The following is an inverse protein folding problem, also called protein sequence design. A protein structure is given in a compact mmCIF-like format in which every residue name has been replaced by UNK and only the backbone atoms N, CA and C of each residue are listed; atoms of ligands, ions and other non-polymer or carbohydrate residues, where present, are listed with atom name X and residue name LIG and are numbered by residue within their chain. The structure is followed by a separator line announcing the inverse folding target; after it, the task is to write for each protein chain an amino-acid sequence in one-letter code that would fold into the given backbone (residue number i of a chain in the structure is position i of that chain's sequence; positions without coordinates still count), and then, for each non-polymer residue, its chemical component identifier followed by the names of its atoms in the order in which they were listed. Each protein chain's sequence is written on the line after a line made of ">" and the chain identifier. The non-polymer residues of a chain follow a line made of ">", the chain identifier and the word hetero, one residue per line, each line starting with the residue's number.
data_IF_383999811571
#
_entry.id   IF_383999811571
#
_cell.length_a   1.000
_cell.length_b   1.000
_cell.length_c   1.000
_cell.angle_alpha   90.00
_cell.angle_beta   90.00
_cell.angle_gamma   90.00
#
_symmetry.space_group_name_H-M   'P 1'
#
loop_
_entity.id
_entity.type
_entity.pdbx_description
1 polymer ?
#
# COMPACT_ATOMS: atom_id res chain seq x y z
N UNK A 1 3.56 -3.61 19.16
CA UNK A 1 3.49 -3.48 17.75
C UNK A 1 4.04 -4.13 16.70
N UNK A 2 3.52 -4.89 15.74
CA UNK A 2 4.03 -5.14 14.44
C UNK A 2 4.94 -4.45 13.93
N UNK A 3 5.80 -4.41 13.21
CA UNK A 3 6.57 -3.63 11.84
C UNK A 3 7.32 -2.61 12.21
N UNK A 4 7.85 -2.09 14.21
CA UNK A 4 8.27 -1.08 14.17
C UNK A 4 9.70 -0.43 13.31
N UNK A 5 10.29 -1.57 13.45
CA UNK A 5 11.59 -1.80 12.89
C UNK A 5 11.87 -1.61 11.31
N UNK A 6 10.91 -2.03 10.48
CA UNK A 6 10.94 -2.00 8.97
C UNK A 6 10.09 -0.68 8.70
N UNK A 7 9.10 -0.65 9.82
CA UNK A 7 8.51 0.98 9.39
C UNK A 7 10.11 2.62 9.82
N UNK A 8 10.34 1.91 10.62
CA UNK A 8 12.00 2.99 11.23
C UNK A 8 12.67 2.78 10.12
N UNK A 9 13.29 1.73 9.35
CA UNK A 9 13.92 1.58 8.30
C UNK A 9 13.56 2.37 7.37
N UNK A 10 12.20 1.98 6.67
CA UNK A 10 11.63 2.58 5.53
C UNK A 10 11.70 4.09 5.86
N UNK A 11 11.22 5.19 7.13
CA UNK A 11 11.42 6.64 7.54
C UNK A 11 12.98 7.05 7.55
N UNK A 12 13.68 6.22 7.48
CA UNK A 12 15.15 6.57 7.11
C UNK A 12 15.46 7.14 5.81
N UNK A 13 14.92 6.39 5.39
CA UNK A 13 15.23 6.83 3.20
C UNK A 13 14.60 8.21 2.62
N UNK A 14 13.84 8.86 3.99
CA UNK A 14 14.04 10.53 3.64
C UNK A 14 15.45 10.68 3.45
N UNK A 15 16.52 10.21 3.71
CA UNK A 15 17.88 10.85 3.25
C UNK A 15 18.59 10.08 2.74
N UNK A 16 19.15 10.91 1.21
CA UNK A 16 19.69 9.97 0.54
C UNK A 16 21.20 9.43 0.66
N UNK A 17 21.80 9.61 2.15
CA UNK A 17 22.82 8.76 2.36
C UNK A 17 22.61 7.50 2.93
N UNK A 18 21.26 7.41 3.49
CA UNK A 18 20.57 6.18 3.75
C UNK A 18 20.16 5.39 2.76
N UNK A 19 19.36 6.00 1.74
CA UNK A 19 19.17 5.12 0.24
C UNK A 19 20.28 4.60 -0.06
N UNK A 20 21.33 5.27 -0.22
CA UNK A 20 22.70 5.02 -0.95
C UNK A 20 23.51 3.60 0.42
N UNK A 21 23.36 3.72 1.39
CA UNK A 21 23.66 2.50 2.23
C UNK A 21 23.07 1.08 1.89
N UNK A 22 21.75 1.93 2.19
CA UNK A 22 21.36 0.30 1.93
C UNK A 22 21.00 -0.19 0.82
N UNK A 23 21.37 0.39 -0.69
CA UNK A 23 21.88 -0.21 -2.13
C UNK A 23 22.96 -0.54 -2.07
N UNK A 24 24.04 -0.08 -0.76
CA UNK A 24 25.71 -0.63 -1.06
C UNK A 24 25.28 -1.82 -0.64
N UNK A 25 24.36 -2.09 0.76
CA UNK A 25 24.54 -3.42 1.57
C UNK A 25 23.51 -3.83 2.25
N UNK A 26 21.67 -3.87 1.62
CA UNK A 26 20.84 -4.11 2.11
C UNK A 26 20.60 -4.88 3.33
N UNK A 27 21.71 -6.14 3.68
CA UNK A 27 20.97 -7.27 4.60
C UNK A 27 21.91 -6.41 5.54
N UNK A 28 22.88 -6.07 5.68
CA UNK A 28 23.67 -5.05 7.04
C UNK A 28 22.69 -4.26 7.38
N UNK A 29 21.89 -3.11 6.43
CA UNK A 29 21.07 -2.39 6.90
C UNK A 29 20.01 -2.78 7.33
N UNK A 30 19.37 -4.24 6.71
CA UNK A 30 18.13 -4.33 7.52
C UNK A 30 18.50 -5.30 8.74
N UNK A 31 19.57 -5.18 9.12
CA UNK A 31 20.61 -5.73 10.57
C UNK A 31 20.67 -4.72 11.54
N UNK A 32 21.42 -3.61 10.66
CA UNK A 32 21.30 -2.25 11.37
C UNK A 32 19.84 -1.69 12.08
N UNK A 33 18.89 -1.91 11.21
CA UNK A 33 17.60 -1.86 12.05
C UNK A 33 16.51 -2.81 12.84
N UNK A 34 17.42 -3.78 13.02
CA UNK A 34 17.01 -5.02 13.88
C UNK A 34 15.30 -5.54 13.34
N UNK A 35 15.24 -5.68 11.86
CA UNK A 35 14.53 -6.37 11.13
C UNK A 35 14.56 -7.98 11.58
N UNK A 36 13.16 -8.58 11.93
CA UNK A 36 13.03 -9.69 11.80
C UNK A 36 13.31 -10.90 10.67
N UNK A 37 13.24 -11.90 10.32
CA UNK A 37 14.11 -12.60 9.69
C UNK A 37 12.81 -12.31 8.55
N UNK A 38 11.46 -12.71 9.10
CA UNK A 38 9.96 -12.29 8.00
C UNK A 38 9.96 -11.33 7.52
N UNK A 39 10.50 -10.16 7.75
CA UNK A 39 10.52 -8.90 7.31
C UNK A 39 11.68 -8.65 6.48
N UNK A 40 13.09 -9.08 7.11
CA UNK A 40 14.15 -9.47 6.12
C UNK A 40 13.67 -10.23 4.58
N UNK A 41 13.27 -11.47 5.14
CA UNK A 41 13.04 -12.07 4.05
C UNK A 41 11.90 -11.39 2.55
N UNK A 42 11.40 -10.31 3.10
CA UNK A 42 9.71 -9.66 2.28
C UNK A 42 10.92 -8.79 1.49
N UNK A 43 11.58 -8.06 2.32
CA UNK A 43 12.57 -6.79 1.91
C UNK A 43 13.03 -7.44 0.79
N UNK A 44 14.45 -8.84 0.74
CA UNK A 44 14.71 -9.11 -0.43
C UNK A 44 13.95 -9.90 -1.44
N UNK A 45 12.91 -10.08 -1.01
CA UNK A 45 11.70 -10.96 -2.27
C UNK A 45 11.56 -9.94 -2.81
N UNK A 46 11.61 -8.39 -2.64
CA UNK A 46 10.62 -6.86 -2.78
C UNK A 46 9.09 -7.63 -2.70
N UNK A 47 8.85 -8.28 -1.73
CA UNK A 47 7.38 -8.37 -1.73
C UNK A 47 6.79 -7.68 -0.97
N UNK A 48 6.09 -6.58 -1.56
CA UNK A 48 5.01 -5.59 -1.09
C UNK A 48 4.43 -5.90 0.10
N UNK A 49 3.19 -7.29 -0.11
CA UNK A 49 2.27 -7.78 0.21
C UNK A 49 2.58 -8.90 1.32
N UNK A 50 4.12 -9.35 1.63
CA UNK A 50 4.76 -10.22 2.63
C UNK A 50 5.29 -8.73 4.03
N UNK A 51 5.31 -7.26 3.04
CA UNK A 51 6.25 -6.15 3.80
C UNK A 51 4.79 -5.88 4.98
N UNK A 52 4.05 -5.60 4.08
CA UNK A 52 2.19 -5.34 4.86
C UNK A 52 2.08 -6.28 5.81
N UNK A 53 2.28 -7.48 5.52
CA UNK A 53 1.23 -8.65 6.53
C UNK A 53 2.29 -8.62 7.83
N UNK A 54 4.11 -8.31 7.42
CA UNK A 54 4.84 -8.31 8.52
C UNK A 54 4.46 -7.21 9.11
N UNK A 55 3.78 -6.30 9.11
CA UNK A 55 3.65 -5.09 10.22
C UNK A 55 4.09 -3.47 9.42
N UNK A 56 4.10 -3.70 7.85
CA UNK A 56 4.84 -2.55 7.29
C UNK A 56 3.43 -1.82 6.65
N UNK A 57 3.36 -0.27 7.17
CA UNK A 57 2.43 0.52 6.62
C UNK A 57 3.33 1.20 5.25
N UNK A 58 2.12 1.30 4.66
CA UNK A 58 2.44 1.70 2.88
C UNK A 58 2.98 3.28 2.73
N UNK A 59 2.53 3.81 3.85
CA UNK A 59 3.07 5.45 3.95
C UNK A 59 4.61 4.91 4.24
N UNK A 60 5.46 4.27 4.78
CA UNK A 60 6.68 4.25 4.98
C UNK A 60 7.30 3.45 3.83
N UNK A 61 6.18 2.02 3.79
CA UNK A 61 7.14 1.20 2.56
C UNK A 61 7.21 1.95 1.06
N UNK A 62 6.35 3.20 0.79
CA UNK A 62 6.40 4.42 -0.40
C UNK A 62 7.84 4.43 -0.57
N UNK A 63 8.20 4.78 0.24
CA UNK A 63 10.15 5.33 0.25
C UNK A 63 10.93 4.27 0.02
N UNK A 64 10.98 2.87 0.49
CA UNK A 64 11.55 1.90 -0.20
C UNK A 64 11.22 1.21 -1.56
N UNK A 65 9.99 1.10 -1.82
CA UNK A 65 9.51 1.24 -3.16
C UNK A 65 9.81 2.61 -4.11
N UNK A 66 10.10 3.47 -3.52
CA UNK A 66 10.77 4.68 -4.88
C UNK A 66 12.40 4.01 -4.64
N UNK A 67 13.18 3.47 -4.11
CA UNK A 67 14.90 2.90 -3.93
C UNK A 67 14.27 1.92 -5.29
N UNK A 68 13.22 0.58 -5.57
CA UNK A 68 13.24 -0.19 -5.97
C UNK A 68 12.89 0.60 -7.52
N UNK A 69 12.93 2.01 -7.61
CA UNK A 69 12.01 1.94 -9.11
C UNK A 69 10.41 1.67 -9.51
N UNK A 70 9.68 1.72 -7.69
CA UNK A 70 8.33 1.40 -8.18
C UNK A 70 7.28 2.88 -7.49
N UNK A 71 6.44 2.79 -8.80
CA UNK A 71 5.76 3.66 -7.95
C UNK A 71 4.27 3.27 -7.06
N UNK A 72 3.56 4.33 -6.84
CA UNK A 72 1.75 3.95 -5.72
C UNK A 72 1.08 3.03 -7.03
N UNK A 73 1.35 3.06 -8.19
CA UNK A 73 0.25 1.88 -8.76
C UNK A 73 0.63 0.63 -9.20
N UNK A 74 2.04 0.73 -9.27
CA UNK A 74 2.90 -0.40 -9.46
C UNK A 74 2.17 -1.10 -7.79
N UNK A 75 2.34 -0.44 -6.46
CA UNK A 75 1.91 -0.96 -5.34
C UNK A 75 0.71 -1.57 -5.14
N UNK A 76 -0.26 -0.36 -5.90
CA UNK A 76 -1.81 -1.38 -6.06
C UNK A 76 -2.32 -2.51 -7.01
N UNK A 77 -1.34 -2.35 -8.12
CA UNK A 77 -1.51 -3.46 -8.91
C UNK A 77 -1.01 -5.08 -8.25
N UNK A 78 0.10 -4.82 -7.56
CA UNK A 78 0.70 -5.90 -6.41
C UNK A 78 -0.50 -6.12 -5.43
N UNK A 79 -1.00 -5.21 -4.62
CA UNK A 79 -2.47 -5.50 -3.67
C UNK A 79 -3.46 -5.90 -4.11
N UNK A 80 -3.76 -5.92 -5.47
CA UNK A 80 -5.18 -6.60 -6.65
C UNK A 80 -4.79 -7.67 -6.82
N UNK A 81 -3.84 -7.93 -7.34
CA UNK A 81 -3.56 -8.91 -8.09
C UNK A 81 -3.21 -8.61 -9.42
N UNK A 82 -3.32 -7.59 -10.07
CA UNK A 82 -3.67 -7.43 -11.31
C UNK A 82 -2.01 -6.62 -12.00
N UNK A 83 -2.29 -6.61 -13.41
CA UNK A 83 -1.17 -5.92 -14.07
C UNK A 83 -1.44 -4.37 -13.43
N UNK A 84 -0.39 -3.29 -13.78
CA UNK A 84 -0.62 -2.17 -13.58
C UNK A 84 -1.33 -1.25 -14.80
N UNK A 85 -1.56 -2.15 -15.84
CA UNK A 85 -2.82 -1.40 -16.56
C UNK A 85 -3.60 -1.54 -16.53
N UNK A 86 -4.07 -3.06 -15.72
CA UNK A 86 -5.35 -3.49 -15.85
C UNK A 86 -5.95 -2.96 -14.07
N UNK A 87 -4.88 -2.40 -13.22
CA UNK A 87 -4.95 -1.74 -11.97
C UNK A 87 -5.38 0.11 -12.21
N UNK A 88 -4.71 0.36 -13.51
CA UNK A 88 -5.33 1.62 -14.21
C UNK A 88 -6.61 1.98 -14.51
N UNK A 89 -6.77 1.24 -15.59
CA UNK A 89 -7.82 0.71 -16.16
C UNK A 89 -9.08 0.73 -15.05
N UNK A 90 -9.11 -0.14 -14.40
CA UNK A 90 -10.06 -0.25 -12.72
C UNK A 90 -10.31 1.03 -11.94
N UNK A 91 -9.19 1.74 -11.52
CA UNK A 91 -9.24 3.38 -11.26
C UNK A 91 -10.03 4.09 -12.05
N UNK A 92 -9.69 4.32 -13.82
CA UNK A 92 -10.70 5.16 -14.29
C UNK A 92 -11.69 4.75 -14.41
N UNK A 93 -12.09 3.68 -14.07
CA UNK A 93 -13.80 3.22 -14.45
C UNK A 93 -14.46 3.53 -12.97
N UNK A 94 -13.76 3.18 -11.78
CA UNK A 94 -14.27 3.69 -10.35
C UNK A 94 -14.23 5.13 -10.41
N UNK A 95 -13.58 6.18 -11.08
CA UNK A 95 -13.67 7.35 -10.99
C UNK A 95 -14.93 8.12 -11.88
N UNK A 96 -15.61 6.87 -12.78
CA UNK A 96 -16.66 7.56 -13.84
C UNK A 96 -17.77 7.50 -13.14
N UNK A 97 -18.08 6.41 -11.75
CA UNK A 97 -19.04 6.56 -11.35
C UNK A 97 -19.05 7.59 -10.24
N UNK A 98 -18.18 8.37 -9.95
CA UNK A 98 -18.44 9.40 -9.04
C UNK A 98 -18.47 10.84 -9.93
N UNK A 99 -19.41 11.31 -8.91
CA UNK A 99 -19.78 13.06 -9.43
C UNK A 99 -18.56 14.09 -9.11
N UNK A 100 -18.30 14.99 -10.65
CA UNK A 100 -17.40 15.62 -10.86
C UNK A 100 -17.32 16.97 -10.07
N UNK A 101 -18.87 17.01 -9.50
CA UNK A 101 -18.75 18.46 -8.27
C UNK A 101 -18.66 18.56 -7.06
N UNK A 102 -18.77 17.60 -6.36
CA UNK A 102 -18.70 16.74 -5.10
C UNK A 102 -16.85 16.14 -5.24
N UNK A 103 -16.28 16.40 -5.72
CA UNK A 103 -14.83 16.44 -5.25
C UNK A 103 -14.33 15.33 -5.20
N UNK A 104 -15.11 13.85 -5.82
CA UNK A 104 -14.34 12.51 -5.65
C UNK A 104 -15.07 11.60 -4.68
N UNK A 105 -16.57 12.29 -3.85
CA UNK A 105 -16.81 11.00 -3.33
C UNK A 105 -17.86 10.34 -4.00
N UNK A 106 -17.83 8.91 -3.58
CA UNK A 106 -18.81 8.23 -4.10
C UNK A 106 -20.24 8.25 -3.29
N UNK A 107 -21.13 8.61 -3.46
CA UNK A 107 -22.74 8.83 -2.83
C UNK A 107 -23.17 6.94 -3.30
N UNK A 108 -23.06 6.19 -2.83
CA UNK A 108 -23.73 5.24 -3.06
C UNK A 108 -25.27 5.27 -2.98
N UNK A 109 -25.76 5.13 -4.26
CA UNK A 109 -27.23 5.47 -4.03
C UNK A 109 -27.29 4.11 -2.78
N UNK A 110 -28.19 4.60 -1.77
CA UNK A 110 -28.72 3.86 -0.67
C UNK A 110 -29.82 3.16 -1.40
N UNK A 111 -29.92 2.00 -1.79
CA UNK A 111 -31.08 1.19 -1.84
C UNK A 111 -32.14 1.59 -1.24
N UNK A 112 -32.85 1.95 -1.89
CA UNK A 112 -34.52 2.28 -1.59
C UNK A 112 -34.96 1.43 -0.46
N UNK A 113 -35.03 0.83 0.21
CA UNK A 113 -35.88 -0.23 0.98
C UNK A 113 -37.19 0.55 1.39
N UNK A 114 -37.84 0.11 -0.01
CA UNK A 114 -39.16 0.03 -0.07
C UNK A 114 -40.00 -0.53 1.43
N UNK A 115 -40.22 0.71 2.53
CA UNK A 115 -40.94 -0.10 3.52
C UNK A 115 -42.07 -0.36 3.58
N UNK A 116 -42.13 -1.42 3.57
CA UNK A 116 -43.38 -2.37 3.89
C UNK A 116 -44.44 -1.94 4.76
N UNK A 117 -45.24 -0.96 4.87
CA UNK A 117 -46.41 -1.13 6.15
C UNK A 117 -47.14 -2.35 5.90
N UNK A 118 -46.94 -2.79 6.89
CA UNK A 118 -48.10 -4.38 7.32
C UNK A 118 -48.80 -3.46 8.44
N UNK A 119 -49.80 -3.04 8.87
CA UNK A 119 -50.89 -3.20 9.54
C UNK A 119 -51.71 -4.14 9.23
N UNK A 120 -52.29 -4.49 10.84
CA UNK A 120 -53.02 -5.45 10.95
C UNK A 120 -52.48 -6.26 11.83
N UNK A 121 -52.62 -6.92 13.02
CA UNK A 121 -53.95 -6.99 13.82
C UNK A 121 -53.66 -7.08 15.56
#
# INVERSE_FOLDING_TARGET
>A
MRGFELNAMCYSFNDAANRAAFVSDEEAYCRKYGLTEEQRAAVAARDVLAMLDAGGNVYYLAKLAGILGLNVQDLGALQTGRSVADFKAMLVAARAGVDADLGGLHLGQRASGTAQHRENA
#
